data_IF_071269329118
#
_entry.id   IF_071269329118
#
_cell.length_a   1.000
_cell.length_b   1.000
_cell.length_c   1.000
_cell.angle_alpha   90.00
_cell.angle_beta   90.00
_cell.angle_gamma   90.00
#
_symmetry.space_group_name_H-M   'P 1'
#
loop_
_entity.id
_entity.type
_entity.pdbx_description
1 polymer ?
#
# COMPACT_ATOMS: atom_id res chain seq x y z
N UNK A 1 15.13 12.91 -3.14
CA UNK A 1 14.50 11.94 -3.83
C UNK A 1 13.49 12.60 -4.19
N UNK A 2 13.07 13.58 -5.58
CA UNK A 2 11.87 13.66 -5.40
C UNK A 2 10.86 12.38 -6.49
N UNK A 3 9.48 12.35 -6.43
CA UNK A 3 8.74 10.35 -6.76
C UNK A 3 9.09 10.62 -8.45
N UNK A 4 9.16 11.84 -9.25
CA UNK A 4 9.56 11.50 -10.45
C UNK A 4 10.90 11.09 -10.42
N UNK A 5 12.22 11.88 -9.86
CA UNK A 5 13.44 11.28 -9.83
C UNK A 5 13.48 9.62 -9.68
N UNK A 6 12.91 9.09 -8.58
CA UNK A 6 12.70 7.37 -8.45
C UNK A 6 12.10 6.92 -9.76
N UNK A 7 10.79 7.29 -9.81
CA UNK A 7 10.08 7.02 -11.25
C UNK A 7 11.46 6.64 -12.88
N UNK A 8 12.27 7.49 -13.43
CA UNK A 8 12.85 7.76 -13.97
C UNK A 8 14.33 7.14 -13.95
N UNK A 9 14.73 6.99 -12.64
CA UNK A 9 15.66 5.82 -11.94
C UNK A 9 15.30 4.73 -12.47
N UNK A 10 13.80 3.97 -12.04
CA UNK A 10 13.37 2.61 -12.19
C UNK A 10 13.47 2.31 -13.83
N UNK A 11 12.97 3.29 -14.93
CA UNK A 11 13.43 3.88 -16.14
C UNK A 11 14.26 3.42 -17.30
N UNK A 12 15.18 4.09 -16.33
CA UNK A 12 16.77 4.04 -16.51
C UNK A 12 16.79 2.66 -16.51
N UNK A 13 17.14 2.27 -15.27
CA UNK A 13 17.36 0.36 -14.76
C UNK A 13 16.84 -0.37 -15.67
N UNK A 14 15.33 -0.25 -15.98
CA UNK A 14 14.84 -1.26 -16.73
C UNK A 14 15.52 -1.32 -18.38
N UNK A 15 14.96 -0.29 -18.94
CA UNK A 15 15.54 0.18 -20.25
C UNK A 15 17.16 -0.72 -20.58
N UNK A 16 18.16 -0.48 -19.23
CA UNK A 16 19.23 -1.38 -19.16
C UNK A 16 19.40 -2.09 -18.82
N UNK A 17 18.75 -3.25 -19.45
CA UNK A 17 18.39 -4.55 -18.46
C UNK A 17 16.87 -5.19 -19.56
N UNK A 18 16.39 -4.25 -20.58
CA UNK A 18 15.43 -5.10 -21.62
C UNK A 18 14.10 -5.42 -20.99
N UNK A 19 13.83 -4.59 -19.42
CA UNK A 19 12.58 -4.90 -18.75
C UNK A 19 11.34 -4.25 -18.99
N UNK A 20 11.94 -3.09 -20.04
CA UNK A 20 11.07 -2.12 -20.25
C UNK A 20 10.07 -3.14 -21.75
N UNK A 21 10.73 -3.92 -21.85
CA UNK A 21 9.86 -4.63 -22.39
C UNK A 21 9.17 -5.84 -22.11
N UNK A 22 8.83 -6.12 -20.84
CA UNK A 22 7.95 -6.82 -20.04
C UNK A 22 6.51 -6.69 -20.16
N UNK A 23 5.43 -7.39 -20.49
CA UNK A 23 4.15 -6.72 -20.67
C UNK A 23 3.45 -6.27 -19.52
N UNK A 24 2.29 -5.29 -19.62
CA UNK A 24 1.97 -4.90 -18.71
C UNK A 24 1.33 -5.56 -17.49
N UNK A 25 0.57 -6.46 -17.77
CA UNK A 25 -0.05 -7.98 -17.43
C UNK A 25 0.83 -8.49 -16.32
N UNK A 26 1.96 -9.08 -16.63
CA UNK A 26 3.14 -9.41 -16.17
C UNK A 26 3.51 -8.43 -14.55
N UNK A 27 3.75 -6.88 -15.31
CA UNK A 27 4.34 -6.20 -14.15
C UNK A 27 3.32 -6.27 -13.11
N UNK A 28 1.81 -6.08 -13.45
CA UNK A 28 0.46 -6.30 -12.79
C UNK A 28 0.44 -7.48 -11.51
N UNK A 29 1.05 -8.61 -12.24
CA UNK A 29 1.04 -9.98 -11.64
C UNK A 29 1.97 -9.68 -10.60
N UNK A 30 3.36 -9.10 -11.04
CA UNK A 30 4.28 -9.45 -9.72
C UNK A 30 4.14 -8.17 -8.66
N UNK A 31 3.17 -7.10 -8.99
CA UNK A 31 2.35 -6.15 -8.07
C UNK A 31 1.91 -7.02 -7.05
N UNK A 32 0.66 -7.72 -7.69
CA UNK A 32 0.03 -8.59 -7.08
C UNK A 32 0.77 -9.77 -5.70
N UNK A 33 1.93 -10.25 -6.46
CA UNK A 33 2.65 -11.19 -6.00
C UNK A 33 3.01 -10.65 -4.65
N UNK A 34 3.98 -8.89 -4.58
CA UNK A 34 4.11 -8.11 -3.50
C UNK A 34 3.23 -8.07 -2.74
N UNK A 35 2.08 -7.46 -3.22
CA UNK A 35 0.86 -7.15 -1.87
C UNK A 35 0.68 -8.19 -1.19
N UNK A 36 0.63 -9.58 -1.82
CA UNK A 36 0.76 -10.89 -1.04
C UNK A 36 1.97 -11.07 0.02
N UNK A 37 2.97 -10.96 -0.39
CA UNK A 37 4.02 -11.08 0.70
C UNK A 37 3.90 -9.24 1.77
N UNK A 38 3.21 -8.66 1.22
CA UNK A 38 2.72 -7.80 2.25
C UNK A 38 1.21 -7.75 3.39
N UNK A 39 0.53 -8.67 2.84
CA UNK A 39 -0.40 -9.61 3.70
C UNK A 39 0.17 -10.49 4.22
N UNK A 40 1.09 -11.19 4.19
CA UNK A 40 1.66 -12.39 4.67
C UNK A 40 2.53 -11.63 6.03
N UNK A 41 3.47 -10.92 6.03
CA UNK A 41 4.07 -9.79 7.07
C UNK A 41 3.05 -9.02 7.97
N UNK A 42 1.77 -8.36 7.66
CA UNK A 42 0.89 -7.80 7.98
C UNK A 42 0.11 -8.75 8.84
N UNK A 43 -0.09 -10.07 8.70
CA UNK A 43 -0.72 -11.49 9.33
C UNK A 43 0.22 -11.55 10.48
N UNK A 44 1.44 -11.73 10.00
CA UNK A 44 2.16 -11.81 11.17
C UNK A 44 2.65 -10.88 12.43
N UNK A 45 2.37 -9.53 11.84
CA UNK A 45 2.47 -8.61 13.00
C UNK A 45 0.88 -8.23 13.34
N UNK A 46 -0.22 -8.46 13.02
CA UNK A 46 -1.43 -8.13 13.46
C UNK A 46 -1.82 -9.56 14.71
N UNK A 47 -1.02 -10.53 14.85
CA UNK A 47 -0.83 -11.89 15.51
C UNK A 47 -1.71 -12.73 14.82
N UNK A 48 -2.07 -12.52 13.70
CA UNK A 48 -2.81 -13.84 13.17
C UNK A 48 -2.08 -15.10 12.69
N UNK A 49 -0.78 -14.83 12.52
CA UNK A 49 0.52 -15.70 12.63
C UNK A 49 0.93 -15.65 13.61
N UNK A 50 1.71 -16.45 14.18
CA UNK A 50 2.86 -16.17 15.13
C UNK A 50 4.45 -16.22 14.85
N UNK A 51 4.31 -14.79 15.10
CA UNK A 51 6.10 -13.87 14.69
C UNK A 51 7.04 -15.03 15.63
N UNK A 52 8.19 -15.15 14.62
CA UNK A 52 9.45 -15.18 15.25
C UNK A 52 10.15 -14.59 16.11
N UNK A 53 9.96 -13.42 15.19
CA UNK A 53 10.58 -12.06 15.75
C UNK A 53 9.87 -10.77 14.93
N UNK A 54 9.34 -9.74 15.99
CA UNK A 54 8.16 -8.49 15.11
C UNK A 54 9.31 -7.64 14.53
N UNK A 55 10.52 -7.16 14.79
CA UNK A 55 11.82 -6.31 14.38
C UNK A 55 11.89 -6.53 12.72
N UNK A 56 12.32 -8.24 13.04
CA UNK A 56 12.31 -8.62 11.53
C UNK A 56 11.47 -8.59 10.73
N UNK A 57 9.99 -8.99 11.21
CA UNK A 57 8.99 -8.87 10.57
C UNK A 57 8.35 -7.36 10.09
N UNK A 58 8.61 -6.94 10.62
CA UNK A 58 9.14 -4.95 10.64
C UNK A 58 10.19 -4.35 9.32
N UNK A 59 10.47 -5.29 9.14
CA UNK A 59 12.17 -5.02 8.15
C UNK A 59 11.50 -5.48 6.82
N UNK A 60 11.37 -7.03 7.20
CA UNK A 60 10.71 -7.90 5.71
C UNK A 60 9.44 -6.44 5.39
N UNK A 61 8.72 -6.27 6.12
CA UNK A 61 7.53 -5.39 5.31
C UNK A 61 7.72 -4.48 5.16
N UNK A 62 8.77 -3.43 5.40
CA UNK A 62 9.29 -2.77 4.22
C UNK A 62 10.08 -2.81 2.83
N UNK A 63 10.62 -3.91 2.65
CA UNK A 63 11.05 -4.73 1.63
C UNK A 63 9.67 -4.76 0.70
N UNK A 64 8.78 -5.65 1.27
CA UNK A 64 7.74 -5.72 0.46
C UNK A 64 7.00 -4.34 -0.18
N UNK A 65 6.79 -3.83 1.05
CA UNK A 65 6.18 -2.65 0.47
C UNK A 65 7.50 -1.60 -0.82
N UNK A 66 8.55 -1.62 -0.73
CA UNK A 66 9.61 -1.08 -1.14
C UNK A 66 9.37 -1.68 -2.76
N UNK A 67 9.31 -3.25 -3.05
CA UNK A 67 9.43 -4.24 -4.09
C UNK A 67 7.45 -3.80 -4.55
N UNK A 68 7.06 -3.74 -4.00
CA UNK A 68 5.48 -3.47 -4.87
C UNK A 68 5.28 -2.11 -5.30
N UNK A 69 6.03 -1.05 -4.50
CA UNK A 69 6.07 0.21 -4.69
C UNK A 69 6.79 0.38 -6.20
N UNK A 70 7.86 -0.15 -6.69
CA UNK A 70 8.46 -0.77 -7.77
C UNK A 70 7.91 -0.98 -8.94
N UNK A 71 6.97 -1.94 -8.77
CA UNK A 71 5.82 -2.22 -9.70
C UNK A 71 5.00 -1.79 -10.50
N UNK A 72 4.30 -0.65 -8.74
CA UNK A 72 3.62 0.58 -9.53
C UNK A 72 4.34 1.20 -9.97
N UNK A 73 5.41 2.09 -10.09
CA UNK A 73 6.12 2.55 -11.28
C UNK A 73 6.51 2.20 -12.18
N UNK A 74 6.57 1.17 -12.35
CA UNK A 74 6.85 0.43 -13.57
C UNK A 74 5.39 0.06 -14.56
N UNK A 75 4.65 -0.16 -14.20
CA UNK A 75 2.96 0.19 -14.43
C UNK A 75 2.74 1.41 -14.55
N UNK A 76 3.49 2.50 -13.91
CA UNK A 76 2.72 3.86 -14.46
C UNK A 76 3.58 4.53 -15.58
N UNK A 77 4.83 4.05 -15.84
CA UNK A 77 5.58 4.00 -16.94
C UNK A 77 5.28 3.72 -18.40
N UNK A 78 4.61 2.53 -17.84
CA UNK A 78 3.96 1.81 -18.90
C UNK A 78 3.27 2.04 -19.80
N UNK A 79 2.15 2.92 -18.81
CA UNK A 79 0.99 3.35 -19.10
C UNK A 79 1.02 5.06 -19.26
N UNK A 80 2.16 5.48 -19.29
CA UNK A 80 2.49 6.86 -19.71
C UNK A 80 1.67 7.73 -18.26
N UNK A 81 1.99 7.31 -17.23
CA UNK A 81 1.57 8.17 -16.13
C UNK A 81 2.51 8.69 -15.14
N UNK A 82 2.32 9.77 -15.44
CA UNK A 82 3.80 11.29 -14.01
C UNK A 82 2.82 10.39 -12.68
N UNK A 83 4.02 9.58 -11.37
CA UNK A 83 3.26 9.42 -10.31
C UNK A 83 3.15 10.60 -9.41
N UNK A 84 4.12 11.62 -9.68
CA UNK A 84 4.22 12.89 -8.57
C UNK A 84 3.42 13.50 -9.18
N UNK A 85 2.78 13.89 -10.40
CA UNK A 85 1.38 14.85 -10.84
C UNK A 85 0.15 13.95 -10.76
N UNK A 86 0.33 12.56 -10.89
CA UNK A 86 -0.71 12.16 -10.09
C UNK A 86 -1.34 12.18 -8.79
N UNK A 87 -0.06 12.05 -7.54
CA UNK A 87 0.04 12.41 -6.28
C UNK A 87 -0.28 13.68 -5.73
N UNK A 88 -0.14 14.51 -6.59
CA UNK A 88 -0.36 15.76 -6.29
C UNK A 88 -1.77 16.39 -6.69
N UNK A 89 -1.99 15.48 -7.87
CA UNK A 89 -3.64 15.64 -7.67
C UNK A 89 -4.46 14.81 -6.85
N UNK A 90 -4.22 13.83 -6.02
CA UNK A 90 -4.46 12.73 -5.34
C UNK A 90 -4.80 13.76 -4.19
N UNK A 91 -3.74 14.29 -3.77
CA UNK A 91 -3.77 14.96 -2.23
C UNK A 91 -4.71 16.37 -2.24
N UNK A 92 -4.58 16.97 -3.47
CA UNK A 92 -5.51 18.23 -3.35
C UNK A 92 -7.11 17.73 -3.62
N UNK A 93 -7.24 16.58 -4.11
CA UNK A 93 -8.68 15.94 -4.06
C UNK A 93 -9.20 15.67 -2.85
N UNK A 94 -7.83 14.69 -1.93
CA UNK A 94 -8.39 14.52 -0.75
C UNK A 94 -8.64 15.34 0.69
N UNK A 95 -7.96 16.92 0.40
CA UNK A 95 -7.91 17.55 0.99
C UNK A 95 -9.18 18.15 0.90
N UNK A 96 -10.06 18.54 -0.58
CA UNK A 96 -11.21 18.58 -0.68
C UNK A 96 -12.28 17.85 0.02
N UNK A 97 -11.95 16.81 0.26
CA UNK A 97 -13.47 15.35 0.59
C UNK A 97 -14.17 16.40 1.55
N UNK A 98 -13.35 16.33 2.73
CA UNK A 98 -13.60 16.29 3.58
C UNK A 98 -13.07 17.55 4.38
N UNK A 99 -13.73 18.77 5.40
CA UNK A 99 -13.23 19.13 6.56
C UNK A 99 -12.83 18.20 7.51
N UNK A 100 -11.78 18.76 8.37
CA UNK A 100 -11.30 17.79 9.39
C UNK A 100 -12.31 17.40 10.35
N UNK A 101 -13.66 18.43 10.54
CA UNK A 101 -14.70 17.70 11.60
C UNK A 101 -15.00 16.73 11.03
N UNK A 102 -15.40 16.82 9.74
CA UNK A 102 -15.93 15.31 9.24
C UNK A 102 -15.18 14.49 8.91
N UNK A 103 -14.14 14.31 9.22
CA UNK A 103 -12.93 13.24 8.94
C UNK A 103 -13.07 12.79 10.10
N UNK A 104 -12.89 13.52 11.03
CA UNK A 104 -12.63 12.73 12.79
C UNK A 104 -14.23 12.12 13.01
N UNK A 105 -15.24 12.92 12.50
CA UNK A 105 -16.90 11.98 12.55
C UNK A 105 -17.25 10.57 11.83
N UNK A 106 -16.25 10.37 10.69
CA UNK A 106 -16.23 9.41 9.88
C UNK A 106 -15.63 8.81 10.63
N UNK A 107 -14.14 8.94 11.06
CA UNK A 107 -13.44 7.68 11.70
C UNK A 107 -13.79 7.79 13.12
N UNK A 108 -14.49 8.24 14.10
CA UNK A 108 -15.11 8.15 15.49
C UNK A 108 -16.18 7.01 14.56
N UNK A 109 -16.75 7.46 13.97
CA UNK A 109 -17.78 5.89 13.67
C UNK A 109 -17.62 4.80 12.97
N UNK A 110 -16.36 4.86 12.61
CA UNK A 110 -15.70 3.54 12.03
C UNK A 110 -14.95 2.51 12.99
N UNK A 111 -14.68 3.34 14.24
CA UNK A 111 -13.53 2.85 15.05
C UNK A 111 -14.67 2.07 16.23
N UNK A 112 -15.89 2.92 15.93
CA UNK A 112 -17.18 2.47 17.29
C UNK A 112 -17.40 1.08 16.24
N UNK A 113 -17.81 1.43 15.22
CA UNK A 113 -18.58 0.09 14.69
C UNK A 113 -17.21 -1.00 14.65
N UNK A 114 -16.17 -1.14 14.47
CA UNK A 114 -14.92 -2.36 14.80
C UNK A 114 -14.84 -2.68 16.11
N UNK A 115 -15.19 -1.65 16.97
CA UNK A 115 -15.00 -2.01 18.63
C UNK A 115 -16.29 -2.70 18.85
N UNK A 116 -17.76 -2.09 18.21
CA UNK A 116 -18.48 -3.06 18.43
C UNK A 116 -18.65 -4.54 17.49
N UNK A 117 -18.33 -4.77 16.23
CA UNK A 117 -18.55 -6.32 15.87
C UNK A 117 -17.34 -7.02 16.95
N UNK A 118 -15.79 -6.44 17.50
CA UNK A 118 -15.04 -7.49 18.74
C UNK A 118 -15.81 -7.13 19.55
N UNK A 119 -16.73 -6.28 20.19
CA UNK A 119 -17.29 -6.84 21.43
C UNK A 119 -18.31 -7.95 21.24
N UNK A 120 -19.17 -8.18 19.81
CA UNK A 120 -19.81 -8.84 19.62
C UNK A 120 -19.39 -10.10 19.81
N UNK A 121 -18.36 -10.31 18.88
CA UNK A 121 -17.21 -11.67 18.54
C UNK A 121 -16.99 -12.21 19.89
N UNK A 122 -16.59 -11.47 20.60
CA UNK A 122 -16.21 -12.20 22.33
C UNK A 122 -17.42 -12.39 23.32
N UNK A 123 -18.76 -12.25 22.84
CA UNK A 123 -20.06 -12.32 23.45
C UNK A 123 -20.32 -11.27 24.72
N UNK A 124 -19.66 -10.10 24.78
CA UNK A 124 -19.42 -8.89 25.77
C UNK A 124 -20.57 -7.78 25.35
N UNK A 125 -21.52 -8.37 24.55
CA UNK A 125 -22.95 -7.90 23.98
C UNK A 125 -23.86 -8.31 24.60
N UNK A 126 -24.13 -8.51 25.92
CA UNK A 126 -25.27 -8.75 26.71
C UNK A 126 -26.07 -8.13 27.60
N UNK A 127 -27.01 -7.62 27.13
CA UNK A 127 -27.49 -6.48 28.13
C UNK A 127 -28.07 -5.28 26.70
#
# INVERSE_FOLDING_TARGET
MHISDYQQWIDDYDAARDFDRVQPSQTLAHALEELGEIAREVLYLDGYRDADDEDKRRAMLAEELADCMVFLFKLASQFGVEMEEALIASKAKAEGRFSVAEGRALAARYLARQRQSRARWLGETSG
#
